data_IF_422996894320
#
_entry.id   IF_422996894320
#
_cell.length_a   1.000
_cell.length_b   1.000
_cell.length_c   1.000
_cell.angle_alpha   90.00
_cell.angle_beta   90.00
_cell.angle_gamma   90.00
#
_symmetry.space_group_name_H-M   'P 1'
#
loop_
_entity.id
_entity.type
_entity.pdbx_description
1 polymer ?
#
# COMPACT_ATOMS: atom_id res chain seq x y z
N UNK A 1 -5.54 22.23 34.32
CA UNK A 1 -6.88 20.81 33.61
C UNK A 1 -5.92 21.16 32.45
N UNK A 2 -5.24 19.89 32.39
CA UNK A 2 -5.27 19.22 30.81
C UNK A 2 -6.95 19.20 30.26
N UNK A 3 -7.15 20.50 29.40
CA UNK A 3 -8.30 19.99 28.26
C UNK A 3 -8.69 18.66 27.73
N UNK A 4 -9.12 17.83 27.32
CA UNK A 4 -9.42 16.96 26.74
C UNK A 4 -9.75 16.77 25.41
N UNK A 5 -10.15 18.03 25.44
CA UNK A 5 -10.07 18.07 23.79
C UNK A 5 -8.44 18.31 23.09
N UNK A 6 -7.42 18.85 24.14
CA UNK A 6 -6.02 19.22 23.43
C UNK A 6 -5.36 18.29 23.34
N UNK A 7 -6.08 17.17 24.39
CA UNK A 7 -5.23 15.59 23.69
C UNK A 7 -5.91 14.63 22.63
N UNK A 8 -7.49 15.38 22.76
CA UNK A 8 -7.41 14.70 21.09
C UNK A 8 -6.96 15.36 20.06
N UNK A 9 -7.10 16.86 19.95
CA UNK A 9 -5.84 17.50 19.25
C UNK A 9 -4.24 17.08 18.73
N UNK A 10 -3.73 16.49 19.90
CA UNK A 10 -2.09 16.29 19.84
C UNK A 10 -2.38 14.97 19.23
N UNK A 11 -3.29 14.08 19.59
CA UNK A 11 -3.59 12.54 19.16
C UNK A 11 -4.15 12.37 18.14
N UNK A 12 -4.75 13.90 17.16
CA UNK A 12 -5.08 13.66 15.81
C UNK A 12 -3.59 14.06 15.22
N UNK A 13 -3.36 15.04 15.67
CA UNK A 13 -1.76 15.55 15.05
C UNK A 13 -0.69 14.67 15.10
N UNK A 14 -0.82 13.64 15.65
CA UNK A 14 0.54 12.12 15.64
C UNK A 14 0.05 11.25 15.14
N UNK A 15 -1.46 11.25 14.67
CA UNK A 15 -2.41 10.34 13.52
C UNK A 15 -1.78 11.19 12.14
N UNK A 16 -2.04 12.38 12.04
CA UNK A 16 -1.53 12.96 10.68
C UNK A 16 -0.13 12.54 10.20
N UNK A 17 0.81 12.98 11.49
CA UNK A 17 2.21 12.67 11.02
C UNK A 17 2.29 11.07 10.61
N UNK A 18 1.78 10.48 11.04
CA UNK A 18 2.05 8.85 10.67
C UNK A 18 1.34 8.57 9.57
N UNK A 19 0.25 9.13 9.18
CA UNK A 19 0.04 9.30 7.84
C UNK A 19 0.76 9.82 6.81
N UNK A 20 1.33 10.52 6.91
CA UNK A 20 2.19 11.70 5.96
C UNK A 20 3.26 10.81 5.90
N UNK A 21 3.68 9.76 6.90
CA UNK A 21 5.21 9.35 6.81
C UNK A 21 4.77 7.88 5.94
N UNK A 22 3.45 7.34 5.90
CA UNK A 22 3.28 6.31 5.68
C UNK A 22 2.94 6.53 3.86
N UNK A 23 2.35 7.83 3.62
CA UNK A 23 2.16 8.10 2.47
C UNK A 23 3.72 8.49 1.63
N UNK A 24 4.48 8.73 1.85
CA UNK A 24 6.13 9.06 1.75
C UNK A 24 6.84 7.63 1.27
N UNK A 25 6.45 6.87 2.28
CA UNK A 25 6.98 5.51 2.18
C UNK A 25 6.41 4.72 0.96
N UNK A 26 4.62 4.97 0.39
CA UNK A 26 4.35 4.54 -0.67
C UNK A 26 4.92 5.37 -1.95
N UNK A 27 5.13 6.65 -1.83
CA UNK A 27 5.63 6.95 -3.01
C UNK A 27 7.29 6.52 -3.48
N UNK A 28 7.92 6.37 -2.21
CA UNK A 28 9.14 5.58 -2.11
C UNK A 28 9.33 4.37 -2.58
N UNK A 29 7.79 3.60 -2.66
CA UNK A 29 7.88 2.00 -3.17
C UNK A 29 7.35 2.16 -4.23
N UNK A 30 6.79 3.00 -4.48
CA UNK A 30 6.57 3.30 -6.32
C UNK A 30 7.88 3.69 -7.31
N UNK A 31 9.13 4.33 -6.67
CA UNK A 31 9.97 4.25 -7.37
C UNK A 31 10.80 2.84 -7.46
N UNK A 32 11.01 2.18 -6.26
CA UNK A 32 11.39 0.66 -6.77
C UNK A 32 10.60 -0.08 -7.39
N UNK A 33 8.96 -0.14 -7.86
CA UNK A 33 8.79 -0.53 -8.06
C UNK A 33 8.97 -0.18 -9.45
N UNK A 34 9.20 0.90 -9.93
CA UNK A 34 9.52 1.06 -11.68
C UNK A 34 10.99 0.65 -11.62
N UNK A 35 12.05 1.01 -10.24
CA UNK A 35 13.41 0.24 -11.32
C UNK A 35 13.46 -1.37 -11.03
N UNK A 36 12.46 -1.52 -10.58
CA UNK A 36 12.36 -3.44 -10.29
C UNK A 36 13.49 -3.94 -9.64
N UNK A 37 13.58 -2.96 -8.49
CA UNK A 37 14.08 -3.32 -7.12
C UNK A 37 14.18 -4.34 -6.14
N UNK A 38 13.57 -5.34 -6.17
CA UNK A 38 12.97 -6.18 -5.56
C UNK A 38 13.63 -6.30 -3.94
N UNK A 39 15.22 -5.98 -4.05
CA UNK A 39 15.59 -6.19 -2.91
C UNK A 39 15.02 -4.77 -1.64
N UNK A 40 15.29 -3.94 -2.60
CA UNK A 40 15.32 -2.23 -1.85
C UNK A 40 13.36 -2.71 -1.43
N UNK A 41 12.56 -2.76 -2.28
CA UNK A 41 10.85 -3.14 -1.90
C UNK A 41 10.94 -4.04 -0.55
N UNK A 42 11.77 -5.18 -0.14
CA UNK A 42 11.72 -6.23 0.60
C UNK A 42 12.41 -5.69 2.34
N UNK A 43 13.09 -4.57 2.29
CA UNK A 43 13.66 -3.63 3.02
C UNK A 43 12.65 -2.65 3.69
N UNK A 44 12.07 -1.80 2.57
CA UNK A 44 10.95 -0.78 2.93
C UNK A 44 9.67 -1.72 3.33
N UNK A 45 9.32 -3.11 3.13
CA UNK A 45 8.17 -3.79 3.67
C UNK A 45 7.99 -3.93 5.11
N UNK A 46 9.00 -4.14 5.69
CA UNK A 46 9.15 -3.95 7.35
C UNK A 46 8.83 -2.78 8.20
N UNK A 47 9.34 -1.43 7.69
CA UNK A 47 9.54 -0.26 8.08
C UNK A 47 7.85 0.29 7.59
N UNK A 48 7.23 -0.76 6.74
CA UNK A 48 5.25 -0.01 6.60
C UNK A 48 4.59 -0.93 7.47
N UNK A 49 4.81 -2.44 7.50
CA UNK A 49 4.42 -3.22 8.66
C UNK A 49 4.55 -1.90 9.94
N UNK A 50 5.36 -2.25 10.51
CA UNK A 50 5.62 -1.04 11.97
C UNK A 50 4.74 0.15 11.86
N UNK A 51 5.08 1.01 10.60
CA UNK A 51 3.78 2.08 10.77
C UNK A 51 2.27 1.74 10.61
N UNK A 52 2.13 0.55 9.50
CA UNK A 52 1.06 0.31 9.89
C UNK A 52 0.53 -0.10 11.44
N UNK A 53 1.01 -0.55 12.16
CA UNK A 53 0.87 -1.16 12.97
C UNK A 53 0.87 -0.09 14.51
N UNK A 54 1.60 0.67 14.36
CA UNK A 54 1.50 2.15 14.82
C UNK A 54 0.39 3.08 14.78
N UNK A 55 -0.02 3.28 13.36
CA UNK A 55 -1.62 3.85 13.29
C UNK A 55 -2.61 2.81 13.88
N UNK A 56 -2.50 1.26 13.63
CA UNK A 56 -3.57 0.94 14.58
C UNK A 56 -3.54 1.00 16.39
N UNK A 57 -2.79 1.37 16.56
CA UNK A 57 -2.51 1.48 18.06
C UNK A 57 -2.56 3.22 18.52
N UNK A 58 -2.60 4.21 17.62
CA UNK A 58 -2.53 5.22 17.60
C UNK A 58 -4.59 5.63 17.14
N UNK A 59 -4.88 4.54 16.50
CA UNK A 59 -6.38 4.70 16.30
C UNK A 59 -7.41 4.34 17.39
N UNK A 60 -6.55 3.45 18.01
CA UNK A 60 -7.35 2.98 19.46
C UNK A 60 -7.03 4.19 20.76
N UNK A 61 -5.60 4.75 20.44
CA UNK A 61 -5.50 6.11 21.31
C UNK A 61 -6.71 7.66 20.93
N UNK A 62 -6.95 7.37 19.88
CA UNK A 62 -8.02 8.67 19.25
C UNK A 62 -9.05 8.47 19.70
N UNK A 63 -9.62 7.08 19.71
CA UNK A 63 -11.15 6.67 19.81
C UNK A 63 -11.18 7.13 21.24
N UNK A 64 -9.76 6.86 22.46
CA UNK A 64 -10.62 6.77 23.38
C UNK A 64 -10.47 8.64 23.86
N UNK A 65 -9.23 9.19 23.85
CA UNK A 65 -9.62 10.28 23.63
C UNK A 65 -11.02 11.19 22.93
N UNK A 66 -11.55 10.88 22.07
CA UNK A 66 -12.65 10.85 21.67
C UNK A 66 -13.57 10.68 22.57
N UNK A 67 -13.55 9.34 22.89
CA UNK A 67 -14.49 9.46 23.95
C UNK A 67 -14.39 10.27 25.25
N UNK A 68 -13.35 10.07 25.91
CA UNK A 68 -13.07 11.46 27.07
C UNK A 68 -13.60 12.88 26.93
N UNK A 69 -13.42 13.58 25.45
CA UNK A 69 -13.57 15.16 24.99
C UNK A 69 -15.27 15.03 24.58
N UNK A 70 -15.72 13.63 24.39
CA UNK A 70 -17.37 14.00 24.29
C UNK A 70 -18.03 13.62 25.46
N UNK A 71 -17.29 12.97 26.66
CA UNK A 71 -17.74 12.87 27.95
C UNK A 71 -17.42 14.36 28.42
N UNK A 72 -16.91 15.07 28.68
CA UNK A 72 -16.23 16.64 28.82
C UNK A 72 -17.36 17.41 28.06
N UNK A 73 -17.89 17.26 26.63
CA UNK A 73 -19.03 18.27 26.25
C UNK A 73 -20.21 17.56 26.32
N UNK A 74 -20.05 16.44 27.42
CA UNK A 74 -21.85 15.86 27.51
C UNK A 74 -22.83 15.49 26.14
N UNK A 75 -21.91 15.35 25.08
CA UNK A 75 -21.99 14.87 24.05
C UNK A 75 -22.65 13.20 23.86
N UNK A 76 -23.73 13.25 23.72
CA UNK A 76 -24.84 12.04 23.96
C UNK A 76 -24.66 11.09 22.73
N UNK A 77 -25.04 9.52 22.97
CA UNK A 77 -24.29 8.45 21.40
C UNK A 77 -24.95 8.40 20.96
N UNK A 78 -24.73 9.02 19.51
CA UNK A 78 -23.19 8.48 18.88
C UNK A 78 -22.11 9.20 18.93
N UNK A 79 -20.88 8.76 19.67
CA UNK A 79 -19.54 9.78 20.07
C UNK A 79 -19.31 9.38 18.40
N UNK A 80 -19.18 10.54 18.17
CA UNK A 80 -18.42 11.39 17.11
C UNK A 80 -17.76 12.28 16.72
N UNK A 81 -16.82 12.52 15.88
CA UNK A 81 -15.97 13.76 15.43
C UNK A 81 -16.95 14.69 15.30
N UNK A 82 -17.72 14.64 14.48
CA UNK A 82 -18.51 15.67 14.17
C UNK A 82 -19.53 15.84 15.34
N UNK A 83 -19.80 15.01 16.31
CA UNK A 83 -20.50 15.33 17.23
C UNK A 83 -20.04 16.65 18.29
N UNK A 84 -18.86 15.62 18.81
CA UNK A 84 -17.48 16.74 19.48
C UNK A 84 -17.11 18.19 18.93
N UNK A 85 -17.70 18.41 17.71
CA UNK A 85 -16.64 19.52 16.84
C UNK A 85 -17.96 20.13 17.10
N UNK A 86 -19.24 19.93 17.05
CA UNK A 86 -20.53 20.70 17.10
C UNK A 86 -20.87 21.16 18.36
N UNK A 87 -20.44 20.23 19.67
CA UNK A 87 -20.39 21.10 20.95
C UNK A 87 -19.05 21.67 21.34
N UNK A 88 -17.56 21.68 20.64
CA UNK A 88 -16.59 22.13 21.04
C UNK A 88 -17.04 24.00 20.75
N UNK A 89 -16.07 24.49 21.81
CA UNK A 89 -15.76 25.71 21.75
C UNK A 89 -15.10 26.06 20.56
N UNK A 90 -15.61 27.28 20.03
CA UNK A 90 -15.18 28.03 18.41
C UNK A 90 -13.74 28.08 18.05
N UNK A 91 -13.16 28.53 19.58
CA UNK A 91 -11.82 28.37 19.64
C UNK A 91 -10.97 26.95 19.61
N UNK A 92 -11.70 25.99 19.91
CA UNK A 92 -11.16 24.71 19.18
C UNK A 92 -11.62 23.68 18.67
N UNK A 93 -12.72 24.54 17.62
CA UNK A 93 -13.63 23.53 16.51
C UNK A 93 -12.71 24.13 15.03
N UNK A 94 -11.97 24.98 15.15
CA UNK A 94 -11.18 25.15 14.26
C UNK A 94 -9.96 23.91 13.85
N UNK A 95 -9.46 24.38 15.04
CA UNK A 95 -8.04 23.12 15.06
C UNK A 95 -8.43 21.65 14.85
N UNK A 96 -10.23 21.14 15.45
CA UNK A 96 -9.77 19.78 15.06
C UNK A 96 -10.70 19.55 13.84
N UNK A 97 -11.44 20.70 13.16
CA UNK A 97 -11.39 20.82 11.50
C UNK A 97 -10.76 20.47 10.89
N UNK A 98 -9.95 21.32 11.02
CA UNK A 98 -8.52 21.66 10.42
C UNK A 98 -7.93 19.90 10.63
N UNK A 99 -7.61 19.21 11.60
CA UNK A 99 -7.12 18.33 11.32
C UNK A 99 -8.15 17.28 10.68
N UNK A 100 -9.30 16.89 11.01
CA UNK A 100 -10.05 16.28 10.31
C UNK A 100 -10.06 16.33 9.36
N UNK A 101 -10.03 17.50 8.19
CA UNK A 101 -9.50 17.63 6.67
C UNK A 101 -8.58 17.10 6.29
N UNK A 102 -7.45 17.03 7.13
CA UNK A 102 -6.44 16.74 6.86
C UNK A 102 -6.12 15.28 6.73
N UNK A 103 -6.95 14.75 8.10
CA UNK A 103 -6.42 13.17 8.18
C UNK A 103 -7.49 12.25 7.18
N UNK A 104 -8.45 12.97 6.89
CA UNK A 104 -9.34 12.70 5.52
C UNK A 104 -8.60 13.21 4.09
N UNK A 105 -8.17 13.60 3.68
CA UNK A 105 -6.93 14.21 2.64
C UNK A 105 -6.14 13.18 2.50
N UNK A 106 -5.77 12.93 3.61
CA UNK A 106 -4.07 11.75 3.92
C UNK A 106 -4.59 10.75 3.26
N UNK A 107 -5.68 10.31 3.83
CA UNK A 107 -6.25 8.85 3.62
C UNK A 107 -6.79 8.06 2.27
N UNK A 108 -7.74 9.25 1.70
CA UNK A 108 -8.15 9.24 0.34
C UNK A 108 -6.52 9.00 -0.41
N UNK A 109 -5.60 9.97 -0.01
CA UNK A 109 -4.29 9.99 -1.26
C UNK A 109 -3.62 8.66 -1.11
N UNK A 110 -3.57 8.15 0.42
CA UNK A 110 -2.88 6.96 0.86
C UNK A 110 -3.56 5.48 0.11
N UNK A 111 -4.97 5.83 0.08
CA UNK A 111 -5.64 4.52 -0.92
C UNK A 111 -5.06 4.85 -2.35
N UNK A 112 -5.07 5.82 -2.80
CA UNK A 112 -5.31 6.20 -4.28
C UNK A 112 -3.51 5.75 -4.44
N UNK A 113 -2.66 6.01 -3.85
CA UNK A 113 -1.36 5.52 -4.20
C UNK A 113 -1.21 4.07 -3.99
N UNK A 114 -1.47 3.29 -2.65
CA UNK A 114 -1.63 2.23 -2.89
C UNK A 114 -2.71 1.25 -4.00
N UNK A 115 -3.41 1.63 -4.52
CA UNK A 115 -4.18 1.54 -5.46
C UNK A 115 -2.99 1.07 -6.63
N UNK A 116 -2.49 2.37 -6.55
CA UNK A 116 -1.54 3.11 -8.25
C UNK A 116 -0.40 1.87 -7.95
N UNK A 117 0.54 1.68 -6.92
CA UNK A 117 1.14 0.69 -6.58
C UNK A 117 1.15 -0.69 -7.36
N UNK A 118 -0.39 -1.29 -6.42
CA UNK A 118 -0.89 -2.49 -6.74
C UNK A 118 -1.20 -2.42 -8.31
N UNK A 119 -1.57 -1.39 -8.93
CA UNK A 119 -2.14 -1.88 -10.36
C UNK A 119 -0.63 -1.70 -11.42
N UNK A 120 0.35 -1.29 -11.06
CA UNK A 120 1.68 -0.84 -11.52
C UNK A 120 2.06 -2.56 -11.23
N UNK A 121 1.73 -3.04 -10.20
CA UNK A 121 3.02 -4.70 -9.82
C UNK A 121 1.96 -5.67 -10.60
N UNK A 122 0.56 -5.48 -10.46
CA UNK A 122 -0.35 -6.21 -11.21
C UNK A 122 0.39 -6.32 -13.09
N UNK A 123 0.24 -4.89 -13.54
CA UNK A 123 1.15 -5.15 -14.91
C UNK A 123 2.69 -5.28 -15.52
N UNK A 124 3.60 -5.10 -14.39
CA UNK A 124 4.63 -5.55 -14.06
C UNK A 124 4.63 -6.77 -14.47
N UNK A 125 3.60 -7.86 -13.33
CA UNK A 125 3.94 -9.37 -14.01
C UNK A 125 2.89 -9.78 -14.89
N UNK A 126 2.03 -9.15 -15.11
CA UNK A 126 1.56 -9.56 -16.67
C UNK A 126 2.51 -9.76 -17.52
N UNK A 127 2.87 -8.57 -17.52
CA UNK A 127 3.91 -8.49 -18.95
C UNK A 127 5.14 -9.57 -18.82
N UNK A 128 5.63 -9.87 -17.59
CA UNK A 128 6.41 -10.74 -17.39
C UNK A 128 5.79 -12.37 -17.77
N UNK A 129 4.75 -12.36 -17.26
CA UNK A 129 3.62 -13.82 -17.50
C UNK A 129 3.79 -13.74 -19.14
N UNK A 130 3.39 -13.07 -19.98
CA UNK A 130 3.09 -12.68 -21.87
C UNK A 130 4.80 -13.12 -21.86
N UNK A 131 5.40 -12.82 -21.33
CA UNK A 131 7.16 -12.54 -21.85
C UNK A 131 7.31 -14.02 -22.27
N UNK A 132 7.37 -14.85 -20.71
CA UNK A 132 7.49 -16.26 -20.55
C UNK A 132 6.40 -17.11 -21.09
N UNK A 133 4.94 -17.09 -21.28
CA UNK A 133 4.49 -17.47 -22.49
C UNK A 133 4.87 -17.42 -23.86
N UNK A 134 5.44 -16.20 -23.92
CA UNK A 134 5.67 -16.12 -25.81
C UNK A 134 7.64 -17.07 -25.94
N UNK A 135 8.02 -16.90 -24.61
CA UNK A 135 9.58 -17.62 -24.72
C UNK A 135 9.20 -18.96 -24.59
N UNK A 136 8.45 -20.01 -24.19
CA UNK A 136 7.34 -21.32 -23.91
C UNK A 136 7.09 -21.33 -25.25
N UNK A 137 6.06 -20.67 -26.00
CA UNK A 137 5.68 -20.73 -27.02
C UNK A 137 6.95 -21.29 -28.60
N UNK A 138 7.57 -20.07 -27.91
CA UNK A 138 9.12 -20.15 -29.03
C UNK A 138 10.10 -21.17 -28.82
N UNK A 139 9.94 -21.62 -27.45
CA UNK A 139 11.46 -22.30 -27.37
C UNK A 139 10.48 -24.05 -27.11
N UNK A 140 8.73 -24.15 -27.14
CA UNK A 140 8.59 -24.99 -27.22
C UNK A 140 7.58 -25.15 -28.40
N UNK A 141 7.33 -24.45 -29.22
CA UNK A 141 6.91 -25.08 -30.52
C UNK A 141 8.10 -25.54 -31.21
N UNK A 142 8.23 -26.83 -31.40
CA UNK A 142 9.19 -27.34 -32.03
C UNK A 142 9.81 -26.30 -33.33
N UNK A 143 11.15 -26.32 -32.98
CA UNK A 143 12.17 -25.91 -33.83
C UNK A 143 11.84 -27.11 -35.16
N UNK A 144 11.44 -26.82 -36.15
CA UNK A 144 11.35 -27.27 -37.44
C UNK A 144 12.68 -27.52 -38.11
N UNK A 145 13.82 -28.46 -37.65
CA UNK A 145 15.00 -28.47 -37.99
C UNK A 145 14.78 -29.41 -38.85
N UNK A 146 14.69 -28.49 -40.37
CA UNK A 146 14.72 -29.60 -41.87
C UNK A 146 15.88 -30.72 -41.29
N UNK A 147 15.53 -31.99 -41.48
CA UNK A 147 16.73 -32.82 -41.08
C UNK A 147 16.90 -33.14 -42.87
N UNK A 148 18.32 -33.85 -42.69
CA UNK A 148 18.83 -33.53 -43.79
C UNK A 148 17.96 -34.41 -45.06
N UNK A 149 17.06 -34.89 -44.60
CA UNK A 149 16.09 -36.33 -45.90
C UNK A 149 14.68 -35.42 -46.12
N UNK A 150 14.62 -34.18 -45.55
CA UNK A 150 12.94 -33.27 -46.09
C UNK A 150 12.04 -33.56 -45.66
N UNK A 151 12.27 -34.58 -44.14
CA UNK A 151 11.20 -34.83 -43.71
C UNK A 151 11.00 -34.11 -42.12
N UNK A 152 9.37 -33.89 -42.04
CA UNK A 152 9.20 -32.90 -41.25
C UNK A 152 9.30 -33.57 -40.19
N UNK A 153 9.78 -33.97 -38.62
CA UNK A 153 9.36 -34.55 -37.57
C UNK A 153 9.26 -33.63 -36.38
N UNK A 154 8.04 -34.36 -35.80
CA UNK A 154 7.94 -33.47 -34.52
C UNK A 154 8.74 -34.30 -33.39
N UNK A 155 9.45 -33.22 -32.91
CA UNK A 155 10.02 -33.78 -31.26
C UNK A 155 8.63 -33.88 -30.46
N UNK A 156 9.36 -34.62 -30.34
CA UNK A 156 8.63 -35.22 -28.73
C UNK A 156 9.02 -34.82 -27.27
N UNK A 157 8.42 -34.20 -26.60
CA UNK A 157 9.35 -33.50 -25.42
C UNK A 157 9.45 -34.50 -24.36
N UNK A 158 10.86 -34.59 -24.24
CA UNK A 158 11.47 -35.41 -23.01
C UNK A 158 12.84 -35.79 -23.44
N UNK A 159 13.32 -35.74 -24.39
CA UNK A 159 15.22 -36.37 -24.50
C UNK A 159 15.80 -35.02 -24.34
N UNK A 160 16.96 -35.57 -23.39
CA UNK A 160 18.11 -35.43 -22.50
C UNK A 160 19.00 -34.67 -23.47
N UNK A 161 19.59 -33.55 -24.03
CA UNK A 161 20.35 -32.87 -24.48
C UNK A 161 21.85 -33.43 -24.17
N UNK A 162 21.95 -34.98 -24.43
CA UNK A 162 23.28 -35.09 -24.75
C UNK A 162 23.90 -34.71 -25.54
N UNK A 163 25.10 -33.68 -25.07
CA UNK A 163 25.86 -32.99 -25.88
C UNK A 163 26.99 -33.73 -26.69
N UNK A 164 26.88 -34.24 -27.51
CA UNK A 164 27.90 -35.24 -28.58
C UNK A 164 28.76 -34.23 -29.16
N UNK A 165 29.79 -33.83 -28.70
CA UNK A 165 30.69 -33.29 -29.86
C UNK A 165 31.71 -34.26 -30.10
N UNK A 166 32.52 -34.19 -30.70
CA UNK A 166 33.12 -35.36 -31.86
C UNK A 166 34.38 -35.18 -30.85
#
# INVERSE_FOLDING_TARGET
>A
MNNRIDCLIRSLHEKETLLEKLVLLLDEERDYIVDLDTEGLEVKREGKLQLIEQLEQRKEICKKALAEAASELKVSSPVSLSAVLNAAPPARREALLKSQRRVFELTDLLNRSNRFNRDLLYGSLSNVNRSLEFINRSLGRGVKTYSNAGSVVTGTPGSRLVRGEI
#
